data_IF_673660581367
#
_entry.id   IF_673660581367
#
_cell.length_a   1.000
_cell.length_b   1.000
_cell.length_c   1.000
_cell.angle_alpha   90.00
_cell.angle_beta   90.00
_cell.angle_gamma   90.00
#
_symmetry.space_group_name_H-M   'P 1'
#
loop_
_entity.id
_entity.type
_entity.pdbx_description
1 polymer ?
#
# COMPACT_ATOMS: atom_id res chain seq x y z
N UNK A 1 -7.54 -20.20 -1.76
CA UNK A 1 -6.72 -21.36 -2.83
C UNK A 1 -6.58 -21.29 -3.93
N UNK A 2 -7.41 -21.14 -4.62
CA UNK A 2 -7.82 -21.28 -6.31
C UNK A 2 -7.57 -19.73 -6.74
N UNK A 3 -7.76 -18.82 -5.91
CA UNK A 3 -7.51 -17.52 -6.67
C UNK A 3 -6.24 -17.16 -6.37
N UNK A 4 -5.44 -17.77 -4.90
CA UNK A 4 -4.25 -17.61 -4.79
C UNK A 4 -3.26 -17.75 -5.72
N UNK A 5 -3.55 -19.48 -5.91
CA UNK A 5 -2.71 -20.14 -7.45
C UNK A 5 -2.71 -19.60 -8.49
N UNK A 6 -4.10 -18.97 -8.67
CA UNK A 6 -3.98 -17.75 -9.93
C UNK A 6 -3.24 -16.88 -9.88
N UNK A 7 -3.47 -16.03 -8.81
CA UNK A 7 -2.33 -14.90 -8.87
C UNK A 7 -0.75 -15.14 -8.57
N UNK A 8 -0.17 -16.85 -7.78
CA UNK A 8 0.66 -16.83 -7.88
C UNK A 8 1.70 -17.36 -9.60
N UNK A 9 0.85 -18.01 -10.17
CA UNK A 9 1.36 -18.20 -11.69
C UNK A 9 1.44 -17.01 -12.61
N UNK A 10 0.42 -16.02 -12.05
CA UNK A 10 0.08 -14.70 -12.97
C UNK A 10 1.65 -13.80 -12.26
N UNK A 11 2.06 -13.88 -10.78
CA UNK A 11 2.83 -13.21 -10.70
C UNK A 11 4.30 -13.91 -10.57
N UNK A 12 4.34 -15.36 -11.08
CA UNK A 12 5.58 -15.96 -12.02
C UNK A 12 6.20 -15.90 -13.57
N UNK A 13 5.06 -15.74 -14.09
CA UNK A 13 4.94 -15.34 -15.68
C UNK A 13 5.86 -14.04 -15.86
N UNK A 14 5.36 -13.19 -14.34
CA UNK A 14 6.02 -11.56 -14.52
C UNK A 14 7.20 -11.76 -14.34
N UNK A 15 7.53 -11.96 -12.98
CA UNK A 15 9.06 -12.17 -12.13
C UNK A 15 9.94 -13.12 -12.84
N UNK A 16 9.26 -13.81 -13.80
CA UNK A 16 10.74 -15.05 -14.82
C UNK A 16 11.30 -13.93 -15.51
N UNK A 17 10.48 -12.98 -16.10
CA UNK A 17 11.25 -11.97 -17.51
C UNK A 17 12.10 -11.21 -16.98
N UNK A 18 12.11 -10.35 -15.58
CA UNK A 18 13.03 -10.08 -14.83
C UNK A 18 12.28 -8.35 -14.72
N UNK A 19 13.63 -7.83 -14.07
CA UNK A 19 13.63 -6.26 -13.03
C UNK A 19 12.79 -5.51 -14.54
N UNK A 20 13.47 -5.55 -15.89
CA UNK A 20 12.75 -4.63 -16.66
C UNK A 20 11.67 -5.02 -17.06
N UNK A 21 11.16 -5.77 -17.23
CA UNK A 21 9.76 -6.67 -17.99
C UNK A 21 8.57 -6.21 -16.38
N UNK A 22 9.28 -6.26 -15.27
CA UNK A 22 8.45 -5.75 -13.90
C UNK A 22 7.92 -3.94 -14.06
N UNK A 23 9.55 -3.34 -14.00
CA UNK A 23 9.15 -1.98 -13.98
C UNK A 23 7.86 -1.57 -15.77
N UNK A 24 8.13 -2.02 -16.76
CA UNK A 24 7.46 -1.69 -17.87
C UNK A 24 5.62 -1.96 -17.36
N UNK A 25 5.61 -3.08 -16.88
CA UNK A 25 4.00 -3.33 -16.60
C UNK A 25 3.69 -2.83 -15.53
N UNK A 26 4.44 -2.36 -14.10
CA UNK A 26 4.00 -1.54 -13.37
C UNK A 26 3.81 0.17 -13.59
N UNK A 27 4.49 0.67 -14.74
CA UNK A 27 4.44 1.78 -15.34
C UNK A 27 3.23 1.80 -15.81
N UNK A 28 2.18 0.87 -16.38
CA UNK A 28 1.02 0.32 -17.19
C UNK A 28 -0.08 0.33 -16.20
N UNK A 29 0.15 -0.48 -15.30
CA UNK A 29 -0.78 -0.97 -13.94
C UNK A 29 -1.25 0.32 -12.88
N UNK A 30 0.17 0.85 -12.45
CA UNK A 30 0.07 1.75 -11.08
C UNK A 30 -0.83 3.50 -12.33
N UNK A 31 -0.82 3.95 -13.09
CA UNK A 31 -1.76 4.66 -13.67
C UNK A 31 -3.44 4.26 -13.72
N UNK A 32 -3.30 3.05 -14.42
CA UNK A 32 -4.18 2.28 -14.49
C UNK A 32 -5.41 2.22 -12.90
N UNK A 33 -4.50 1.64 -12.33
CA UNK A 33 -5.56 1.50 -11.20
C UNK A 33 -5.42 2.84 -10.10
N UNK A 34 -4.63 3.65 -10.17
CA UNK A 34 -5.28 5.33 -9.76
C UNK A 34 -6.59 5.47 -10.14
N UNK A 35 -6.33 6.01 -11.77
CA UNK A 35 -7.04 6.80 -12.12
C UNK A 35 -8.27 6.03 -12.55
N UNK A 36 -8.45 5.08 -12.38
CA UNK A 36 -10.23 4.22 -12.48
C UNK A 36 -10.23 4.26 -10.49
N UNK A 37 -9.15 3.98 -9.70
CA UNK A 37 -10.16 4.53 -8.22
C UNK A 37 -10.28 5.33 -8.29
N UNK A 38 -9.86 6.98 -8.80
CA UNK A 38 -10.17 7.88 -8.29
C UNK A 38 -11.47 8.49 -8.98
N UNK A 39 -11.79 8.22 -10.10
CA UNK A 39 -13.10 8.12 -10.86
C UNK A 39 -14.12 7.37 -10.11
N UNK A 40 -14.04 6.20 -9.62
CA UNK A 40 -14.84 5.97 -8.82
C UNK A 40 -15.47 6.51 -7.67
N UNK A 41 -14.02 7.12 -6.43
CA UNK A 41 -14.23 7.85 -5.73
C UNK A 41 -14.73 9.18 -5.96
N UNK A 42 -14.58 9.57 -7.04
CA UNK A 42 -15.10 11.13 -7.44
C UNK A 42 -16.68 11.05 -7.75
N UNK A 43 -17.37 9.95 -7.81
CA UNK A 43 -18.35 9.57 -8.37
C UNK A 43 -19.10 9.74 -7.01
N UNK A 44 -18.37 8.92 -6.01
CA UNK A 44 -18.94 8.78 -4.68
C UNK A 44 -19.11 10.02 -4.02
N UNK A 45 -17.79 11.01 -4.15
CA UNK A 45 -17.94 12.11 -3.63
C UNK A 45 -18.86 13.34 -4.19
N UNK A 46 -18.94 12.80 -5.58
CA UNK A 46 -20.27 13.93 -6.09
C UNK A 46 -21.61 13.73 -5.14
N UNK A 47 -21.71 12.55 -5.66
CA UNK A 47 -23.10 11.70 -5.07
C UNK A 47 -23.45 12.09 -3.89
N UNK A 48 -22.47 12.87 -2.86
CA UNK A 48 -22.42 12.81 -1.48
C UNK A 48 -22.23 14.10 -1.00
N UNK A 49 -22.39 15.11 -2.14
CA UNK A 49 -21.43 16.42 -2.05
C UNK A 49 -21.83 17.26 -0.38
N UNK A 50 -23.11 17.08 -0.01
CA UNK A 50 -23.83 18.05 1.35
C UNK A 50 -23.53 17.27 2.68
N UNK A 51 -22.57 15.94 2.61
CA UNK A 51 -22.13 15.31 3.90
C UNK A 51 -21.29 15.06 4.14
N UNK A 52 -19.97 15.49 2.74
CA UNK A 52 -18.57 15.63 2.78
C UNK A 52 -17.95 16.46 3.98
N UNK A 53 -19.32 18.08 4.10
CA UNK A 53 -18.27 18.81 4.96
C UNK A 53 -18.36 18.32 6.72
N UNK A 54 -19.43 17.33 6.40
CA UNK A 54 -19.74 16.68 8.32
C UNK A 54 -18.95 15.44 8.35
N UNK A 55 -18.50 14.53 7.55
CA UNK A 55 -17.57 14.01 7.20
C UNK A 55 -16.25 14.35 7.99
N UNK A 56 -15.62 15.28 7.22
CA UNK A 56 -14.63 15.68 7.41
C UNK A 56 -14.09 15.95 8.98
N UNK A 57 -15.21 16.87 9.02
CA UNK A 57 -15.51 17.48 10.79
C UNK A 57 -15.42 16.66 11.51
N UNK A 58 -16.16 14.99 11.60
CA UNK A 58 -16.15 14.40 12.42
C UNK A 58 -14.95 13.36 12.16
N UNK A 59 -14.00 13.36 11.61
CA UNK A 59 -13.04 13.00 11.35
C UNK A 59 -11.92 13.67 11.84
N UNK A 60 -11.63 14.88 12.21
CA UNK A 60 -11.13 16.04 12.72
C UNK A 60 -11.11 15.86 13.91
N UNK A 61 -12.59 16.02 14.64
CA UNK A 61 -13.08 16.27 15.56
C UNK A 61 -12.83 14.53 16.63
N UNK A 62 -13.08 13.20 15.70
CA UNK A 62 -12.57 12.20 16.87
C UNK A 62 -11.21 12.32 16.31
N UNK A 63 -10.53 12.58 15.32
CA UNK A 63 -9.27 12.03 15.85
C UNK A 63 -8.35 13.18 16.70
N UNK A 64 -9.15 14.16 17.32
CA UNK A 64 -8.70 14.93 18.19
C UNK A 64 -9.20 14.68 19.50
N UNK A 65 -9.84 13.79 19.53
CA UNK A 65 -10.54 13.75 20.85
C UNK A 65 -10.04 13.05 21.72
N UNK A 66 -9.90 14.11 22.81
CA UNK A 66 -8.50 13.75 23.69
C UNK A 66 -9.60 13.10 25.20
N UNK A 67 -10.73 13.27 25.68
CA UNK A 67 -11.54 13.38 26.24
C UNK A 67 -11.61 11.39 26.68
N UNK A 68 -10.75 10.66 26.01
CA UNK A 68 -10.58 9.02 26.66
C UNK A 68 -8.69 8.95 25.85
N UNK A 69 -7.90 9.60 26.51
CA UNK A 69 -6.54 9.68 26.16
C UNK A 69 -6.10 8.36 25.59
N UNK A 70 -6.46 7.72 27.10
CA UNK A 70 -5.42 6.26 27.14
C UNK A 70 -6.42 5.24 26.13
N UNK A 71 -7.33 5.22 26.85
CA UNK A 71 -8.70 4.15 26.11
C UNK A 71 -9.09 4.76 24.33
N UNK A 72 -9.05 5.50 24.22
CA UNK A 72 -9.44 5.69 22.81
C UNK A 72 -8.83 7.03 21.81
N UNK A 73 -7.87 7.55 22.68
CA UNK A 73 -7.51 8.25 21.30
C UNK A 73 -6.12 7.99 21.11
N UNK A 74 -5.42 7.00 22.00
CA UNK A 74 -3.60 6.67 21.79
C UNK A 74 -3.98 5.24 20.86
N UNK A 75 -4.95 4.24 21.12
CA UNK A 75 -5.02 3.21 20.03
C UNK A 75 -5.38 3.93 18.15
N UNK A 76 -6.08 4.41 19.03
CA UNK A 76 -6.75 4.97 16.92
C UNK A 76 -5.57 6.23 16.76
N UNK A 77 -4.60 6.97 17.03
CA UNK A 77 -3.84 7.14 16.40
C UNK A 77 -2.38 6.41 16.35
N UNK A 78 -2.21 5.13 16.87
CA UNK A 78 -1.49 4.08 16.93
C UNK A 78 -1.85 3.19 15.45
N UNK A 79 -2.67 3.27 15.78
CA UNK A 79 -3.90 2.38 14.18
C UNK A 79 -3.31 3.17 13.01
N UNK A 80 -3.70 4.54 13.41
CA UNK A 80 -3.68 5.77 11.67
C UNK A 80 -1.97 5.41 11.48
N UNK A 81 -1.33 5.55 12.67
CA UNK A 81 -0.05 5.66 12.13
C UNK A 81 0.56 4.63 11.34
N UNK A 82 0.15 3.22 12.16
CA UNK A 82 0.84 1.98 11.52
C UNK A 82 0.24 1.54 9.94
N UNK A 83 -1.12 1.89 9.53
CA UNK A 83 -1.51 1.70 8.50
C UNK A 83 -1.56 2.96 7.53
N UNK A 84 -1.16 4.15 8.05
CA UNK A 84 -0.65 5.27 7.29
C UNK A 84 0.84 5.19 6.44
N UNK A 85 1.71 4.46 7.45
CA UNK A 85 3.00 4.15 6.95
C UNK A 85 3.07 2.78 6.03
N UNK A 86 2.29 2.15 6.39
CA UNK A 86 1.99 0.85 5.61
C UNK A 86 1.60 1.26 3.80
N UNK A 87 0.21 1.81 3.61
CA UNK A 87 0.46 2.88 2.99
C UNK A 87 0.95 3.45 2.26
N UNK A 88 1.79 4.10 2.71
CA UNK A 88 2.82 5.48 2.01
C UNK A 88 3.90 5.04 1.61
N UNK A 89 4.58 4.03 2.40
CA UNK A 89 5.80 3.53 3.23
C UNK A 89 6.76 4.56 3.33
N UNK A 90 6.15 5.60 4.16
CA UNK A 90 6.86 6.52 4.69
C UNK A 90 8.24 6.17 5.69
N UNK A 91 9.34 6.80 5.27
CA UNK A 91 10.33 6.28 6.38
C UNK A 91 11.33 4.86 6.21
N UNK A 92 10.02 3.65 5.42
CA UNK A 92 11.02 2.76 5.12
C UNK A 92 11.68 2.20 3.90
N UNK A 93 12.25 3.40 3.46
CA UNK A 93 13.23 3.27 2.25
C UNK A 93 13.19 2.88 1.11
N UNK A 94 11.55 1.96 1.02
CA UNK A 94 11.37 1.37 0.07
C UNK A 94 11.06 1.80 -1.41
N UNK A 95 10.71 2.75 -1.27
CA UNK A 95 10.33 3.82 -2.49
C UNK A 95 12.28 4.47 -3.29
N UNK A 96 13.02 4.53 -2.08
CA UNK A 96 14.02 4.66 -2.75
C UNK A 96 15.05 3.53 -3.31
N UNK A 97 14.53 2.48 -3.30
CA UNK A 97 14.68 1.19 -4.01
C UNK A 97 13.87 1.20 -5.73
N UNK A 98 13.01 1.74 -5.70
CA UNK A 98 12.56 1.66 -6.96
C UNK A 98 13.21 3.07 -8.14
N UNK A 99 13.43 3.78 -7.24
CA UNK A 99 14.07 5.21 -7.88
C UNK A 99 15.37 5.06 -8.45
N UNK A 100 16.07 4.40 -7.70
CA UNK A 100 17.60 3.94 -7.94
C UNK A 100 17.61 3.74 -9.16
N UNK A 101 17.01 2.36 -9.64
CA UNK A 101 16.63 2.10 -11.41
C UNK A 101 16.40 3.53 -12.09
N UNK A 102 16.26 4.47 -12.11
CA UNK A 102 15.65 5.12 -12.19
C UNK A 102 16.99 5.73 -13.70
N UNK A 103 16.71 6.21 -14.97
CA UNK A 103 18.21 6.68 -15.78
C UNK A 103 18.43 8.14 -15.45
N UNK A 104 17.64 8.71 -14.67
CA UNK A 104 17.58 10.05 -14.47
C UNK A 104 19.04 10.48 -13.66
N UNK A 105 19.63 11.34 -13.42
CA UNK A 105 21.19 11.79 -12.72
C UNK A 105 21.06 12.96 -11.45
N UNK A 106 19.45 13.54 -11.72
CA UNK A 106 18.91 14.38 -10.54
C UNK A 106 17.93 13.79 -9.68
N UNK A 107 19.10 13.71 -8.50
CA UNK A 107 18.67 12.80 -7.19
C UNK A 107 17.46 13.56 -6.35
N UNK A 108 17.42 15.00 -6.77
CA UNK A 108 16.42 16.19 -6.06
C UNK A 108 15.22 16.18 -6.95
N UNK A 109 15.31 16.02 -8.34
CA UNK A 109 14.21 16.03 -8.68
C UNK A 109 13.39 14.49 -8.64
N UNK A 110 13.86 13.47 -8.12
CA UNK A 110 13.47 12.01 -7.91
C UNK A 110 13.07 12.12 -6.98
N UNK A 111 14.35 12.59 -5.82
CA UNK A 111 13.17 12.90 -4.12
C UNK A 111 11.65 13.59 -4.52
N UNK A 112 11.55 14.90 -5.10
CA UNK A 112 10.48 15.40 -5.10
C UNK A 112 9.45 14.81 -5.72
N UNK A 113 9.85 13.78 -6.86
CA UNK A 113 8.40 13.08 -7.02
C UNK A 113 8.04 12.05 -6.19
N UNK A 114 9.06 11.44 -5.08
CA UNK A 114 8.70 10.63 -4.14
C UNK A 114 7.91 11.41 -3.50
N UNK A 115 8.48 12.33 -2.60
CA UNK A 115 7.74 13.43 -1.42
C UNK A 115 5.81 13.39 -2.40
N UNK A 116 5.95 13.79 -3.48
CA UNK A 116 4.25 14.20 -4.24
C UNK A 116 3.68 12.91 -4.34
N UNK A 117 4.73 11.64 -4.68
CA UNK A 117 3.77 10.33 -4.40
C UNK A 117 3.21 10.17 -3.40
N UNK A 118 3.74 9.97 -1.87
CA UNK A 118 3.63 9.81 -1.00
C UNK A 118 2.00 10.52 -0.47
N UNK A 119 2.52 11.98 -0.77
CA UNK A 119 1.20 12.81 -0.58
C UNK A 119 -0.69 12.43 -1.26
N UNK A 120 0.15 12.12 -2.94
CA UNK A 120 -0.67 11.51 -3.62
C UNK A 120 -1.94 10.54 -3.30
N UNK A 121 -0.89 9.47 -2.38
CA UNK A 121 -1.31 8.34 -1.95
C UNK A 121 -2.30 8.65 -0.87
N UNK A 122 -1.73 9.24 0.05
CA UNK A 122 -2.13 9.57 1.71
C UNK A 122 -3.47 10.57 1.53
N UNK A 123 -3.39 11.60 0.88
CA UNK A 123 -3.83 12.84 0.46
C UNK A 123 -5.33 12.58 -0.13
N UNK A 124 -5.17 11.84 -1.29
CA UNK A 124 -6.65 11.71 -2.25
C UNK A 124 -6.85 10.44 -2.30
N UNK A 125 -5.61 9.03 -2.27
CA UNK A 125 -6.59 8.09 -2.53
C UNK A 125 -6.80 7.33 -1.48
N UNK A 126 -5.91 7.11 -0.25
CA UNK A 126 -6.81 6.81 1.16
C UNK A 126 -7.70 7.89 1.12
N UNK A 127 -7.51 9.28 1.53
CA UNK A 127 -9.13 10.23 1.89
C UNK A 127 -10.52 9.64 0.89
N UNK A 128 -10.40 9.71 -0.38
CA UNK A 128 -11.12 8.51 -0.74
C UNK A 128 -11.70 7.55 -0.07
N UNK A 129 -11.14 6.44 0.04
CA UNK A 129 -11.38 5.34 0.46
C UNK A 129 -11.90 5.64 1.79
N UNK A 130 -11.70 6.58 2.35
CA UNK A 130 -12.44 7.36 3.95
C UNK A 130 -13.27 7.43 3.41
N UNK A 131 -13.71 8.23 2.46
CA UNK A 131 -15.39 9.38 2.33
C UNK A 131 -15.75 7.64 1.66
N UNK A 132 -15.33 6.99 0.54
CA UNK A 132 -16.21 5.93 0.34
C UNK A 132 -17.23 5.23 1.58
N UNK A 133 -15.98 4.66 2.82
CA UNK A 133 -16.39 3.94 3.68
C UNK A 133 -18.05 4.65 4.26
N UNK A 134 -17.27 5.95 4.81
CA UNK A 134 -17.75 6.91 6.03
C UNK A 134 -19.30 7.67 5.19
N UNK A 135 -19.26 8.03 4.01
CA UNK A 135 -21.00 7.91 3.35
C UNK A 135 -21.61 6.83 3.96
N UNK A 136 -21.32 5.73 3.74
CA UNK A 136 -22.25 4.65 4.43
C UNK A 136 -22.61 4.35 5.51
N UNK A 137 -23.63 3.60 5.90
CA UNK A 137 -23.85 2.64 7.05
C UNK A 137 -23.44 2.30 7.52
N UNK A 138 -22.31 1.55 7.27
CA UNK A 138 -21.34 0.84 7.77
C UNK A 138 -21.19 0.17 9.73
N UNK A 139 -21.10 1.21 10.75
CA UNK A 139 -21.57 1.40 11.84
C UNK A 139 -22.26 -0.08 12.04
N UNK A 140 -23.62 -0.07 11.65
CA UNK A 140 -24.39 -1.14 11.52
C UNK A 140 -24.21 -2.92 11.20
N UNK A 141 -22.63 -2.80 10.56
CA UNK A 141 -22.05 -4.11 10.48
C UNK A 141 -21.56 -4.45 11.56
N UNK A 142 -21.82 -6.02 12.20
CA UNK A 142 -21.43 -7.19 12.89
C UNK A 142 -20.09 -7.58 12.35
N UNK A 143 -18.96 -6.63 12.24
CA UNK A 143 -17.71 -6.99 11.91
C UNK A 143 -17.08 -8.43 12.46
N UNK A 144 -16.82 -9.37 12.49
CA UNK A 144 -16.39 -10.62 13.21
C UNK A 144 -15.15 -10.86 12.70
N UNK A 145 -14.78 -10.04 11.91
CA UNK A 145 -13.25 -10.47 10.88
C UNK A 145 -12.56 -8.58 10.79
N UNK A 146 -11.11 -8.46 11.20
CA UNK A 146 -10.71 -7.60 11.48
C UNK A 146 -9.80 -6.65 10.23
N UNK A 147 -10.40 -7.53 9.15
CA UNK A 147 -9.43 -7.46 7.86
C UNK A 147 -10.06 -6.07 7.04
N UNK A 148 -11.34 -5.69 7.39
CA UNK A 148 -11.25 -4.22 6.67
C UNK A 148 -12.23 -4.62 5.25
N UNK A 149 -11.85 -5.58 4.57
CA UNK A 149 -11.97 -5.54 3.41
C UNK A 149 -13.35 -6.18 3.14
N UNK A 150 -14.49 -6.36 3.97
CA UNK A 150 -15.51 -5.94 4.39
C UNK A 150 -16.28 -4.93 3.80
N UNK A 151 -15.75 -4.11 5.37
CA UNK A 151 -16.17 -2.79 5.28
C UNK A 151 -16.67 -2.16 3.99
N UNK A 152 -15.26 -2.61 3.01
CA UNK A 152 -15.22 -1.63 1.68
C UNK A 152 -15.77 -2.86 0.29
N UNK A 153 -16.28 -3.60 0.92
CA UNK A 153 -17.32 -4.52 0.13
C UNK A 153 -18.77 -3.78 0.56
N UNK A 154 -19.19 -3.61 1.57
CA UNK A 154 -20.57 -3.17 1.99
C UNK A 154 -20.27 -1.48 1.48
N UNK A 155 -19.60 -0.85 1.42
CA UNK A 155 -19.40 0.29 1.06
C UNK A 155 -19.61 0.76 -0.40
N UNK A 156 -18.78 -0.33 -1.44
CA UNK A 156 -18.86 -0.24 -2.99
C UNK A 156 -20.63 -1.19 -3.09
N UNK A 157 -20.95 -1.59 -2.44
CA UNK A 157 -22.12 -2.48 -2.59
C UNK A 157 -23.32 -1.38 -2.50
N UNK A 158 -23.06 -0.15 -1.70
CA UNK A 158 -24.22 0.50 -1.18
C UNK A 158 -24.34 1.78 -1.93
N UNK A 159 -23.20 1.55 -2.68
CA UNK A 159 -22.98 3.15 -3.75
C UNK A 159 -23.10 2.85 -5.24
N UNK A 160 -22.69 1.33 -5.29
CA UNK A 160 -22.66 0.67 -7.35
C UNK A 160 -23.81 -0.61 -7.02
N UNK A 161 -24.50 -0.56 -5.81
CA UNK A 161 -25.50 -1.61 -5.84
C UNK A 161 -24.80 -3.25 -6.31
N UNK A 162 -25.58 -3.81 -6.84
CA UNK A 162 -25.23 -5.40 -7.15
C UNK A 162 -23.63 -5.16 -7.84
N UNK A 163 -22.96 -4.22 -8.90
CA UNK A 163 -21.77 -4.28 -9.34
C UNK A 163 -20.71 -3.82 -8.46
N UNK A 164 -21.40 -3.30 -7.26
CA UNK A 164 -20.39 -2.91 -6.03
C UNK A 164 -19.07 -3.78 -5.73
N UNK A 165 -19.25 -5.09 -5.88
CA UNK A 165 -18.89 -6.18 -5.51
C UNK A 165 -17.79 -7.05 -6.60
N UNK A 166 -17.96 -6.69 -7.40
CA UNK A 166 -17.30 -7.01 -8.44
C UNK A 166 -16.45 -6.14 -8.78
N UNK A 167 -16.57 -4.16 -8.79
CA UNK A 167 -15.68 -3.48 -8.93
C UNK A 167 -14.33 -3.17 -8.19
N UNK A 168 -14.98 -4.09 -6.85
CA UNK A 168 -13.80 -4.10 -5.32
C UNK A 168 -12.86 -5.01 -5.97
N UNK A 169 -13.86 -6.20 -6.51
CA UNK A 169 -12.82 -7.34 -6.34
C UNK A 169 -11.50 -7.34 -7.87
N UNK A 170 -12.49 -6.55 -8.64
CA UNK A 170 -11.02 -6.14 -9.75
C UNK A 170 -10.71 -5.47 -9.58
N UNK A 171 -10.04 -4.30 -8.94
CA UNK A 171 -9.55 -2.86 -8.10
C UNK A 171 -8.56 -3.68 -7.47
N UNK A 172 -9.30 -3.95 -6.34
CA UNK A 172 -8.38 -5.05 -5.09
C UNK A 172 -7.27 -5.99 -6.14
N UNK A 173 -7.43 -6.89 -7.17
CA UNK A 173 -7.02 -7.39 -7.87
C UNK A 173 -6.27 -6.80 -8.22
N UNK A 174 -5.96 -5.73 -9.24
CA UNK A 174 -5.15 -5.30 -9.47
C UNK A 174 -3.86 -4.50 -9.10
N UNK A 175 -4.64 -3.51 -7.69
CA UNK A 175 -3.43 -3.19 -6.46
C UNK A 175 -3.02 -4.16 -5.66
N UNK A 176 -3.33 -5.35 -5.58
CA UNK A 176 -2.61 -6.63 -5.23
C UNK A 176 -1.58 -6.87 -5.84
N UNK A 177 -1.97 -7.40 -6.81
CA UNK A 177 -1.00 -7.41 -7.59
C UNK A 177 -0.06 -6.81 -8.27
N UNK A 178 -0.17 -5.46 -8.15
CA UNK A 178 1.10 -4.79 -8.77
C UNK A 178 1.87 -4.50 -7.23
N UNK A 179 1.28 -4.42 -6.50
CA UNK A 179 2.08 -4.63 -4.43
C UNK A 179 2.96 -5.70 -4.76
N UNK A 180 2.76 -7.21 -5.25
CA UNK A 180 3.18 -8.25 -5.15
C UNK A 180 4.68 -8.16 -5.92
N UNK A 181 4.30 -7.54 -7.33
CA UNK A 181 5.23 -7.49 -8.02
C UNK A 181 6.80 -6.19 -7.86
N UNK A 182 6.37 -5.14 -7.27
CA UNK A 182 6.77 -3.80 -6.49
C UNK A 182 7.66 -5.08 -5.70
N UNK A 183 6.89 -5.61 -4.55
CA UNK A 183 7.71 -6.03 -3.30
C UNK A 183 8.66 -7.35 -3.99
N UNK A 184 8.44 -8.51 -4.70
CA UNK A 184 9.52 -8.72 -5.19
C UNK A 184 10.62 -8.14 -6.02
N UNK A 185 10.14 -7.01 -6.60
CA UNK A 185 11.43 -6.14 -7.66
C UNK A 185 12.52 -5.33 -5.88
N UNK A 186 11.55 -5.12 -5.14
CA UNK A 186 12.41 -4.20 -3.82
C UNK A 186 13.58 -5.66 -3.83
N UNK A 187 12.67 -6.84 -2.50
CA UNK A 187 13.62 -7.98 -2.96
C UNK A 187 15.10 -8.08 -3.87
N UNK A 188 14.62 -8.57 -5.18
CA UNK A 188 15.96 -8.95 -5.81
C UNK A 188 16.62 -7.76 -5.93
N UNK A 189 16.08 -6.63 -5.87
CA UNK A 189 17.19 -5.35 -5.81
C UNK A 189 17.73 -4.99 -4.63
N UNK A 190 17.34 -5.46 -3.12
CA UNK A 190 18.36 -5.78 -2.32
C UNK A 190 18.88 -7.04 -2.05
N UNK A 191 18.54 -7.93 -2.65
CA UNK A 191 19.23 -9.29 -2.47
C UNK A 191 20.73 -8.83 -3.03
N UNK A 192 20.43 -8.63 -4.42
CA UNK A 192 21.59 -7.90 -5.43
C UNK A 192 22.56 -7.71 -4.83
N UNK A 193 22.08 -6.56 -4.04
CA UNK A 193 23.34 -5.18 -3.25
C UNK A 193 23.88 -6.01 -2.05
N UNK A 194 23.11 -7.28 -1.37
CA UNK A 194 23.56 -7.74 -0.46
C UNK A 194 24.90 -9.04 -0.59
N UNK A 195 24.44 -9.78 -1.97
CA UNK A 195 25.11 -10.70 -2.47
C UNK A 195 25.89 -9.98 -3.54
N UNK A 196 27.10 -9.35 -3.32
CA UNK A 196 28.11 -8.79 -4.22
C UNK A 196 28.36 -9.67 -5.63
N UNK A 197 28.31 -10.98 -5.20
CA UNK A 197 28.68 -11.87 -6.64
C UNK A 197 27.33 -13.35 -7.01
N UNK A 198 26.18 -12.79 -7.22
CA UNK A 198 25.26 -13.69 -6.76
C UNK A 198 24.94 -14.35 -7.67
N UNK A 199 24.96 -15.82 -7.39
CA UNK A 199 24.46 -16.63 -8.67
C UNK A 199 22.89 -16.66 -8.14
N UNK A 200 22.76 -17.08 -9.93
CA UNK A 200 21.75 -17.12 -10.59
C UNK A 200 20.83 -18.21 -9.32
N UNK A 201 20.68 -19.05 -8.62
CA UNK A 201 20.59 -19.89 -7.82
C UNK A 201 19.33 -18.86 -6.78
N UNK A 202 20.53 -17.82 -5.91
CA UNK A 202 19.93 -16.82 -5.24
C UNK A 202 18.36 -16.09 -5.42
N UNK A 203 18.55 -15.76 -6.99
CA UNK A 203 17.17 -14.93 -7.38
C UNK A 203 15.98 -16.41 -8.31
N UNK A 204 16.49 -17.15 -8.65
CA UNK A 204 15.39 -18.13 -8.72
C UNK A 204 15.00 -18.90 -6.90
N UNK A 205 15.89 -18.85 -5.82
CA UNK A 205 15.15 -19.36 -4.53
C UNK A 205 14.37 -17.95 -4.46
N UNK A 206 14.90 -16.98 -4.58
CA UNK A 206 13.96 -15.69 -4.57
C UNK A 206 12.69 -15.89 -4.78
N UNK A 207 12.79 -16.16 -6.27
CA UNK A 207 11.32 -16.24 -7.20
C UNK A 207 10.72 -17.53 -6.06
N UNK A 208 11.16 -19.23 -6.25
CA UNK A 208 10.22 -19.82 -5.37
C UNK A 208 9.57 -19.20 -4.47
N UNK A 209 10.04 -18.40 -3.40
CA UNK A 209 9.51 -17.92 -1.62
C UNK A 209 8.67 -17.41 -2.05
N UNK A 210 9.08 -16.01 -2.85
CA UNK A 210 7.80 -15.20 -3.53
C UNK A 210 6.39 -15.57 -4.10
N UNK A 211 6.48 -17.00 -4.89
CA UNK A 211 5.48 -18.08 -5.02
C UNK A 211 4.95 -18.30 -4.35
N UNK A 212 5.25 -19.10 -3.28
CA UNK A 212 4.74 -20.03 -2.13
C UNK A 212 4.31 -18.95 -1.08
N UNK A 213 5.03 -18.13 -0.91
CA UNK A 213 4.39 -16.90 0.12
C UNK A 213 3.05 -16.16 -0.78
N UNK A 214 2.96 -15.75 -1.53
CA UNK A 214 1.91 -15.45 -2.47
C UNK A 214 0.47 -16.91 -2.07
N UNK A 215 0.63 -17.93 -2.25
CA UNK A 215 -0.25 -18.85 -2.28
C UNK A 215 -0.53 -19.18 -0.45
N UNK A 216 0.38 -18.87 0.31
CA UNK A 216 0.22 -19.13 1.54
C UNK A 216 -0.15 -17.61 1.99
N UNK A 217 -0.26 -16.39 1.59
CA UNK A 217 -1.06 -15.75 2.17
C UNK A 217 -2.09 -15.42 1.48
N UNK A 218 -2.95 -16.58 0.68
CA UNK A 218 -4.39 -16.59 0.38
C UNK A 218 -5.05 -18.18 1.09
N UNK A 219 -4.47 -18.18 1.86
CA UNK A 219 -5.34 -19.08 3.27
C UNK A 219 -4.55 -19.08 4.70
N UNK A 220 -3.31 -17.97 5.10
CA UNK A 220 -3.03 -17.31 5.94
C UNK A 220 -4.21 -16.62 7.04
N UNK A 221 -4.61 -16.96 7.86
CA UNK A 221 -4.66 -15.75 9.03
C UNK A 221 -4.20 -14.05 8.98
N UNK A 222 -5.39 -13.50 8.48
CA UNK A 222 -4.80 -12.01 8.20
C UNK A 222 -4.25 -11.09 9.21
N UNK A 223 -4.66 -11.50 10.19
CA UNK A 223 -4.38 -10.76 11.83
C UNK A 223 -2.80 -11.43 12.15
N UNK A 224 -2.78 -12.32 11.79
CA UNK A 224 -1.18 -12.85 12.22
C UNK A 224 0.12 -12.55 10.88
N UNK A 225 -0.64 -12.11 9.75
CA UNK A 225 0.14 -11.48 8.61
C UNK A 225 0.01 -9.88 9.11
N UNK A 226 -0.64 -9.36 9.30
CA UNK A 226 -0.32 -8.03 9.86
C UNK A 226 0.41 -8.01 11.06
N UNK A 227 0.23 -8.59 12.27
CA UNK A 227 1.29 -8.74 12.88
C UNK A 227 2.69 -8.52 12.82
N UNK A 228 2.88 -9.88 11.29
CA UNK A 228 4.25 -10.09 11.17
C UNK A 228 4.66 -8.89 10.01
N UNK A 229 4.13 -8.52 9.23
CA UNK A 229 4.30 -7.30 8.13
C UNK A 229 3.99 -5.71 9.57
N UNK A 230 3.53 -5.67 10.42
CA UNK A 230 4.02 -4.38 11.60
C UNK A 230 5.30 -4.52 11.75
N UNK A 231 5.78 -5.68 12.32
CA UNK A 231 7.00 -5.80 13.00
C UNK A 231 8.61 -5.51 12.01
N UNK A 232 8.14 -6.26 10.80
CA UNK A 232 8.91 -6.15 9.41
C UNK A 232 9.12 -4.27 9.03
N UNK A 233 7.83 -3.35 8.76
CA UNK A 233 7.97 -2.52 8.45
C UNK A 233 8.69 -1.58 9.73
N UNK A 234 8.44 -2.11 11.07
CA UNK A 234 9.12 -1.06 12.40
C UNK A 234 10.19 -0.86 11.91
N UNK A 235 11.08 -2.58 11.50
CA UNK A 235 12.15 -3.24 11.54
C UNK A 235 13.34 -2.06 10.49
N UNK A 236 12.09 -2.01 9.34
CA UNK A 236 12.74 -1.24 8.15
C UNK A 236 13.07 0.31 8.43
N UNK A 237 11.95 0.50 8.91
CA UNK A 237 11.84 2.39 9.46
C UNK A 237 12.95 2.44 10.65
N UNK A 238 13.27 1.70 11.25
CA UNK A 238 14.24 1.98 12.64
C UNK A 238 15.15 2.20 12.19
N UNK A 239 15.84 1.22 11.10
CA UNK A 239 17.13 1.18 10.01
C UNK A 239 17.07 2.29 9.21
N UNK A 240 16.28 2.70 8.36
CA UNK A 240 16.11 3.60 7.51
C UNK A 240 16.18 5.05 7.97
N UNK A 241 15.56 5.49 9.36
CA UNK A 241 15.38 6.95 10.27
C UNK A 241 16.98 6.57 10.68
N UNK A 242 17.75 6.09 10.93
CA UNK A 242 19.13 5.71 11.30
C UNK A 242 20.15 6.38 10.39
N UNK A 243 19.53 5.71 9.32
CA UNK A 243 20.29 5.72 8.02
C UNK A 243 20.47 7.34 7.37
N UNK A 244 19.65 7.95 7.43
CA UNK A 244 19.22 9.09 6.92
C UNK A 244 19.72 10.23 7.96
N UNK A 245 19.22 9.77 9.29
CA UNK A 245 20.04 10.96 10.21
C UNK A 245 21.36 11.11 10.69
N UNK A 246 22.05 9.68 10.25
CA UNK A 246 23.48 9.80 10.02
C UNK A 246 23.98 10.49 8.37
N UNK A 247 23.40 9.95 7.48
CA UNK A 247 23.39 11.12 6.29
C UNK A 247 22.92 12.48 6.41
N UNK A 248 22.68 13.28 7.48
CA UNK A 248 21.59 14.07 6.95
C UNK A 248 22.44 15.22 6.69
N UNK A 249 24.19 15.32 7.09
CA UNK A 249 24.64 16.55 6.65
C UNK A 249 25.18 16.34 5.44
N UNK A 250 25.56 15.47 4.44
CA UNK A 250 25.36 15.29 3.15
C UNK A 250 24.29 15.94 2.70
N UNK A 251 23.05 14.88 2.71
CA UNK A 251 21.71 15.70 2.70
C UNK A 251 21.73 17.04 1.75
N UNK A 252 21.47 17.41 3.68
CA UNK A 252 21.65 19.12 4.08
C UNK A 252 22.58 20.18 2.67
N UNK A 253 23.88 19.41 2.26
CA UNK A 253 24.97 20.11 1.52
C UNK A 253 24.19 19.72 0.29
N UNK A 254 23.73 18.92 -0.26
CA UNK A 254 23.52 18.55 -1.64
C UNK A 254 22.09 19.57 -1.84
N UNK A 255 20.86 19.97 -0.96
CA UNK A 255 19.91 19.92 -1.10
C UNK A 255 19.52 21.57 -0.83
#
# INVERSE_FOLDING_TARGET
LVIGIIIAVLTFLIIIKGIKEISLITLFLTPLMTISYIILGLIVVINNIEIIPNIILNIIKEGLNLNCLFNSFIPILIIGIERGIFSNEAGIGAAAIAVASSKSNNAKQQGYGQIFGTYFISLIICTITAIIILTTNYGNLIINNINGIEIANYAFNYHFGQHGEYILILITLVFSFSTIIACYYYGESSLKYICWNISTWWIILLKIITIMLVIYGAIANSLFLWNIVDIFVGLLGLINIYAINKLNHKIKKDY
#
